data_IF_862446347498
#
_entry.id   IF_862446347498
#
_cell.length_a   1.000
_cell.length_b   1.000
_cell.length_c   1.000
_cell.angle_alpha   90.00
_cell.angle_beta   90.00
_cell.angle_gamma   90.00
#
_symmetry.space_group_name_H-M   'P 1'
#
loop_
_entity.id
_entity.type
_entity.pdbx_description
1 polymer ?
#
# COMPACT_ATOMS: atom_id res chain seq x y z
N UNK A 1 11.68 6.73 4.22
CA UNK A 1 11.52 7.89 4.88
C UNK A 1 11.34 7.34 6.43
N UNK A 2 11.69 7.94 7.35
CA UNK A 2 11.26 7.84 8.77
C UNK A 2 10.31 9.03 9.26
N UNK A 3 9.54 8.02 10.24
CA UNK A 3 8.74 9.40 11.30
C UNK A 3 9.04 8.77 12.35
N UNK A 4 9.65 10.01 13.36
CA UNK A 4 10.17 10.29 14.57
C UNK A 4 9.45 11.31 15.67
N UNK A 5 9.38 11.17 16.56
CA UNK A 5 8.48 12.48 17.24
C UNK A 5 7.72 13.05 16.42
N UNK A 6 6.80 12.64 15.42
CA UNK A 6 5.88 13.32 14.69
C UNK A 6 6.62 13.87 14.09
N UNK A 7 7.97 14.26 13.65
CA UNK A 7 8.78 14.69 12.38
C UNK A 7 9.08 13.66 11.57
N UNK A 8 8.98 13.98 10.24
CA UNK A 8 9.52 13.38 8.80
C UNK A 8 10.68 13.45 8.47
N UNK A 9 11.51 12.52 8.41
CA UNK A 9 12.88 12.25 8.03
C UNK A 9 13.08 11.77 6.82
N UNK A 10 13.90 12.03 5.89
CA UNK A 10 14.48 11.49 4.79
C UNK A 10 15.57 10.86 4.81
N UNK A 11 15.30 9.42 4.79
CA UNK A 11 16.37 8.50 4.71
C UNK A 11 17.34 8.16 3.35
N UNK A 12 16.56 8.73 2.70
CA UNK A 12 17.22 8.58 1.07
C UNK A 12 18.39 9.87 0.54
N UNK A 13 18.12 10.95 1.66
CA UNK A 13 18.99 12.17 1.12
C UNK A 13 19.89 12.10 1.66
N UNK A 14 21.19 12.74 0.93
CA UNK A 14 22.90 12.35 1.52
C UNK A 14 23.33 14.10 2.09
N UNK A 15 22.52 14.88 1.40
CA UNK A 15 22.64 16.58 2.25
C UNK A 15 22.15 16.83 3.27
N UNK A 16 22.91 17.46 3.92
CA UNK A 16 22.22 18.34 5.33
C UNK A 16 21.32 19.12 5.23
N UNK A 17 21.58 19.96 3.96
CA UNK A 17 19.58 20.74 3.10
C UNK A 17 18.84 20.06 3.86
N UNK A 18 18.09 19.95 5.15
CA UNK A 18 17.04 19.54 5.16
C UNK A 18 15.80 20.21 4.29
N UNK A 19 15.10 19.78 3.76
CA UNK A 19 13.89 19.94 2.55
C UNK A 19 13.00 20.11 3.89
N UNK A 20 12.16 21.45 3.44
CA UNK A 20 10.97 21.15 4.28
C UNK A 20 10.13 20.15 4.19
N UNK A 21 9.80 19.06 4.76
CA UNK A 21 9.13 17.96 4.43
C UNK A 21 7.32 18.28 5.06
N UNK A 22 6.61 18.32 4.05
CA UNK A 22 5.61 18.56 4.43
C UNK A 22 4.17 17.93 3.68
N UNK A 23 3.41 17.22 4.83
CA UNK A 23 2.02 16.38 4.14
C UNK A 23 0.96 16.83 3.96
N UNK A 24 0.99 16.98 2.27
CA UNK A 24 -0.54 17.35 1.98
C UNK A 24 -1.47 16.66 1.28
N UNK A 25 -2.75 16.76 1.24
CA UNK A 25 -3.74 16.11 0.70
C UNK A 25 -3.53 17.20 -0.51
N UNK A 26 -3.98 16.45 -1.32
CA UNK A 26 -4.68 16.54 -3.01
C UNK A 26 -6.04 16.31 -3.23
N UNK A 27 -6.13 17.31 -3.61
CA UNK A 27 -7.50 17.70 -4.21
C UNK A 27 -8.37 16.48 -4.14
N UNK A 28 -9.50 15.53 -3.27
CA UNK A 28 -9.98 14.63 -3.06
C UNK A 28 -9.41 13.13 -2.55
N UNK A 29 -8.74 13.33 -2.24
CA UNK A 29 -8.33 11.79 -1.33
C UNK A 29 -6.34 11.52 -1.21
N UNK A 30 -6.35 11.72 -2.35
CA UNK A 30 -4.24 11.23 -2.50
C UNK A 30 -4.05 12.09 -1.21
N UNK A 31 -3.24 11.33 -0.58
CA UNK A 31 -2.03 12.31 0.14
C UNK A 31 -0.71 12.06 -0.56
N UNK A 32 -0.05 13.04 -0.99
CA UNK A 32 0.90 13.34 -1.30
C UNK A 32 1.88 14.27 -0.08
N UNK A 33 3.60 13.57 -0.47
CA UNK A 33 4.50 14.27 1.13
C UNK A 33 5.34 14.95 -0.36
N UNK A 34 5.51 16.31 0.32
CA UNK A 34 6.52 16.96 -0.75
C UNK A 34 7.46 17.29 0.21
N UNK A 35 8.57 17.01 -0.70
CA UNK A 35 10.35 17.26 -0.39
C UNK A 35 10.86 15.77 -0.14
N UNK A 36 10.36 15.02 -0.19
CA UNK A 36 10.89 13.94 -0.17
C UNK A 36 11.68 13.56 -1.43
N UNK A 37 12.90 12.98 -1.38
CA UNK A 37 13.85 12.50 -2.30
C UNK A 37 12.99 10.61 -2.98
N UNK A 38 13.40 11.16 -4.45
CA UNK A 38 12.01 10.14 -5.03
C UNK A 38 13.50 9.64 -6.04
N UNK A 39 14.24 8.09 -5.73
CA UNK A 39 15.16 7.45 -6.82
C UNK A 39 14.99 6.91 -7.63
N UNK A 40 14.61 7.02 -9.15
CA UNK A 40 14.80 6.14 -10.35
C UNK A 40 15.41 5.15 -10.08
N UNK A 41 14.77 3.95 -9.90
CA UNK A 41 16.11 2.53 -10.14
C UNK A 41 15.19 2.01 -11.22
N UNK A 42 16.30 1.39 -12.10
CA UNK A 42 16.29 0.05 -13.45
C UNK A 42 16.52 -1.01 -12.98
N UNK A 43 16.68 -1.61 -11.70
CA UNK A 43 17.45 -2.77 -11.11
C UNK A 43 17.00 -2.93 -9.91
N UNK A 44 16.03 -4.55 -9.59
CA UNK A 44 16.20 -4.87 -8.28
C UNK A 44 17.36 -4.54 -7.22
N UNK A 45 18.74 -4.77 -7.92
CA UNK A 45 19.89 -4.38 -6.96
C UNK A 45 20.12 -3.15 -6.79
N UNK A 46 19.68 -2.30 -7.65
CA UNK A 46 19.53 -0.83 -6.88
C UNK A 46 18.47 -0.09 -6.21
N UNK A 47 16.95 -0.84 -6.19
CA UNK A 47 15.98 -0.76 -5.27
C UNK A 47 16.26 -1.69 -3.68
N UNK A 48 17.29 -2.47 -3.93
CA UNK A 48 18.12 -3.41 -2.49
C UNK A 48 18.47 -2.39 -1.83
N UNK A 49 19.54 -1.80 -2.90
CA UNK A 49 20.76 -0.55 -2.11
C UNK A 49 19.61 0.74 -2.10
N UNK A 50 18.96 0.92 -2.33
CA UNK A 50 18.44 2.01 -1.84
C UNK A 50 17.30 2.11 -0.50
N UNK A 51 17.47 0.65 -0.37
CA UNK A 51 16.68 0.25 1.22
C UNK A 51 17.83 -0.24 2.15
N UNK A 52 19.38 -0.38 1.60
CA UNK A 52 20.09 -0.40 2.57
C UNK A 52 20.64 0.83 2.88
N UNK A 53 20.56 1.79 1.75
CA UNK A 53 21.10 2.94 2.64
C UNK A 53 20.16 3.60 3.34
N UNK A 54 19.13 3.35 3.06
CA UNK A 54 17.92 4.49 4.15
C UNK A 54 17.62 3.41 5.57
N UNK A 55 18.21 2.03 5.77
CA UNK A 55 18.35 1.27 7.02
C UNK A 55 19.63 1.70 7.45
N UNK A 56 20.66 1.90 6.98
CA UNK A 56 22.17 2.78 7.76
C UNK A 56 21.37 3.87 7.89
N UNK A 57 21.10 5.04 6.95
CA UNK A 57 20.49 6.42 7.89
C UNK A 57 19.69 6.15 9.07
N UNK A 58 18.92 5.59 9.32
CA UNK A 58 17.79 5.03 10.37
C UNK A 58 19.09 4.48 11.64
N UNK A 59 19.77 3.75 10.90
CA UNK A 59 20.97 2.95 12.54
C UNK A 59 21.82 4.12 13.10
N UNK A 60 22.61 5.31 12.33
CA UNK A 60 23.33 6.07 12.85
C UNK A 60 22.56 7.05 13.58
N UNK A 61 21.38 7.27 12.87
CA UNK A 61 20.16 8.27 13.92
C UNK A 61 20.19 7.74 15.64
N UNK A 62 20.33 6.42 15.46
CA UNK A 62 20.36 5.67 16.68
C UNK A 62 21.42 5.33 17.47
N UNK A 63 22.55 5.41 17.42
CA UNK A 63 23.47 5.76 17.98
C UNK A 63 24.30 7.03 18.72
N UNK A 64 23.48 7.94 18.10
CA UNK A 64 23.79 9.41 18.77
C UNK A 64 23.14 9.67 20.01
N UNK A 65 21.85 8.88 20.73
CA UNK A 65 21.48 9.14 21.86
C UNK A 65 20.43 8.26 22.51
N UNK A 66 20.00 7.11 21.97
CA UNK A 66 19.05 6.24 22.75
C UNK A 66 18.65 5.10 21.38
N UNK A 67 18.11 4.23 22.03
CA UNK A 67 17.95 2.64 20.73
C UNK A 67 16.35 3.48 19.90
N UNK A 68 16.53 4.34 19.04
CA UNK A 68 15.39 4.68 18.55
C UNK A 68 14.88 4.02 17.49
N UNK A 69 15.36 2.75 16.93
CA UNK A 69 14.68 1.95 15.96
C UNK A 69 13.83 1.83 16.50
N UNK A 70 13.12 1.37 17.47
CA UNK A 70 12.18 0.81 18.63
C UNK A 70 10.78 1.98 18.98
N UNK A 71 11.62 3.15 18.45
CA UNK A 71 10.37 4.71 18.72
C UNK A 71 9.94 5.32 17.50
N UNK A 72 10.57 4.80 15.94
CA UNK A 72 10.35 5.56 15.02
C UNK A 72 9.46 4.22 13.87
N UNK A 73 9.02 4.85 12.92
CA UNK A 73 8.35 3.67 11.87
C UNK A 73 8.88 4.45 11.16
N UNK A 74 9.34 3.57 10.04
CA UNK A 74 9.52 3.66 8.64
C UNK A 74 8.85 3.00 7.27
N UNK A 75 9.24 3.61 6.70
CA UNK A 75 7.86 3.47 5.45
C UNK A 75 9.02 4.00 4.11
N UNK A 76 8.73 2.53 3.93
CA UNK A 76 9.60 2.29 2.26
C UNK A 76 8.80 2.09 1.46
N UNK A 77 8.81 3.18 0.41
CA UNK A 77 7.70 2.96 -1.26
C UNK A 77 8.62 3.05 -1.99
N UNK A 78 7.76 2.26 -3.03
CA UNK A 78 8.01 1.94 -4.28
C UNK A 78 7.05 2.55 -5.05
N UNK A 79 7.14 3.18 -6.27
CA UNK A 79 6.39 3.54 -6.79
C UNK A 79 6.81 2.87 -8.45
N UNK A 80 5.62 2.32 -8.92
CA UNK A 80 5.60 1.53 -10.33
C UNK A 80 4.90 2.09 -11.46
N UNK A 81 5.49 2.68 -12.23
CA UNK A 81 4.46 3.57 -13.59
C UNK A 81 4.83 2.26 -14.61
N UNK A 82 3.15 1.71 -15.30
CA UNK A 82 3.58 1.01 -16.06
C UNK A 82 2.53 1.91 -17.33
N UNK A 83 3.44 2.16 -18.74
CA UNK A 83 2.80 2.05 -20.09
C UNK A 83 2.15 0.99 -20.56
N UNK A 84 1.00 1.00 -21.03
CA UNK A 84 0.50 -0.29 -21.86
C UNK A 84 0.32 0.07 -23.07
N UNK A 85 0.90 0.98 -23.69
CA UNK A 85 1.34 1.57 -25.04
C UNK A 85 2.02 2.64 -25.40
N UNK A 86 2.14 2.83 -26.37
CA UNK A 86 3.26 3.75 -27.25
C UNK A 86 2.74 5.46 -27.01
N UNK A 87 1.22 5.62 -26.59
CA UNK A 87 0.60 6.51 -26.03
C UNK A 87 0.67 7.08 -24.85
N UNK A 88 1.10 8.15 -24.10
CA UNK A 88 1.31 8.51 -22.57
C UNK A 88 -0.31 8.33 -21.79
N UNK A 89 -1.44 8.70 -23.16
CA UNK A 89 -2.49 8.21 -21.93
C UNK A 89 -3.09 7.28 -21.61
N UNK A 90 -2.19 5.57 -21.79
CA UNK A 90 -2.49 4.80 -20.74
C UNK A 90 -1.54 4.64 -19.57
N UNK A 91 -0.90 4.86 -18.67
CA UNK A 91 -0.67 5.21 -18.06
C UNK A 91 -1.02 4.82 -16.24
N UNK A 92 -0.45 3.49 -15.91
CA UNK A 92 -1.02 3.35 -14.62
C UNK A 92 -0.14 3.03 -13.65
N UNK A 93 -0.87 4.07 -12.29
CA UNK A 93 0.61 4.08 -11.36
C UNK A 93 0.29 3.36 -10.10
N UNK A 94 1.45 2.11 -9.44
CA UNK A 94 0.88 1.58 -8.55
C UNK A 94 1.79 1.80 -7.38
N UNK A 95 1.26 2.05 -6.13
CA UNK A 95 2.42 2.64 -5.23
C UNK A 95 2.34 1.09 -4.08
N UNK A 96 3.75 0.62 -3.94
CA UNK A 96 3.61 -0.50 -2.67
C UNK A 96 4.27 0.23 -1.32
N UNK A 97 3.41 0.08 -0.60
CA UNK A 97 4.04 1.10 0.80
C UNK A 97 4.19 -0.44 1.81
N UNK A 98 5.71 -0.60 2.01
CA UNK A 98 6.24 -1.45 3.34
C UNK A 98 6.42 -0.75 4.27
N UNK A 99 5.93 -0.11 5.50
CA UNK A 99 5.72 0.05 7.11
C UNK A 99 5.84 -0.82 7.89
N UNK A 100 7.02 -0.38 8.23
CA UNK A 100 7.34 -1.20 9.98
C UNK A 100 7.14 0.14 11.19
N UNK A 101 6.21 -0.40 12.04
CA UNK A 101 5.94 0.66 12.90
C UNK A 101 7.07 0.17 13.99
N UNK A 102 7.02 1.28 15.30
CA UNK A 102 7.47 1.76 15.88
C UNK A 102 7.01 0.32 17.08
N UNK A 103 7.80 -0.14 18.14
CA UNK A 103 7.43 -0.87 18.98
C UNK A 103 6.16 -0.76 19.34
N UNK A 104 5.45 -1.70 19.81
CA UNK A 104 3.38 -1.43 20.42
C UNK A 104 3.63 -1.87 22.04
N UNK A 105 4.63 -2.10 22.43
CA UNK A 105 4.95 -2.29 23.97
C UNK A 105 4.95 -0.84 25.01
N UNK A 106 3.90 -0.83 26.01
CA UNK A 106 3.59 -0.19 26.89
C UNK A 106 4.52 0.69 27.46
N UNK A 107 5.20 2.00 27.88
CA UNK A 107 6.25 2.85 28.36
C UNK A 107 6.02 2.51 29.96
N UNK A 108 4.74 1.88 30.38
CA UNK A 108 4.55 1.53 32.07
C UNK A 108 6.16 0.99 33.08
N UNK A 109 7.32 0.62 31.94
CA UNK A 109 8.29 -0.16 33.10
C UNK A 109 9.29 1.03 32.95
N UNK A 110 9.13 2.02 32.48
CA UNK A 110 9.92 3.16 32.30
C UNK A 110 10.26 4.51 33.78
N UNK A 111 11.10 4.04 34.65
CA UNK A 111 11.09 5.47 35.81
C UNK A 111 11.63 6.31 35.12
N UNK A 112 10.79 7.05 33.95
CA UNK A 112 11.78 8.12 32.92
C UNK A 112 10.92 9.82 33.68
N UNK A 113 11.18 10.08 34.42
CA UNK A 113 11.14 11.22 34.87
C UNK A 113 11.32 12.88 33.41
N UNK A 114 10.65 13.89 33.40
CA UNK A 114 10.81 14.67 32.80
C UNK A 114 10.54 14.82 31.03
N UNK A 115 11.59 15.39 30.31
CA UNK A 115 11.81 15.30 28.60
C UNK A 115 11.25 13.64 28.73
N UNK A 116 12.25 12.91 28.81
CA UNK A 116 12.02 11.69 28.34
C UNK A 116 10.20 10.44 28.47
N UNK A 117 9.76 11.58 29.55
CA UNK A 117 8.27 11.16 30.00
C UNK A 117 7.35 11.62 28.46
N UNK A 118 7.81 12.61 28.26
CA UNK A 118 7.21 13.74 26.73
C UNK A 118 7.66 13.26 25.80
N UNK A 119 8.57 12.83 25.45
CA UNK A 119 9.06 12.09 24.13
C UNK A 119 8.42 10.56 23.92
N UNK A 120 8.31 9.92 25.18
CA UNK A 120 7.71 8.35 25.59
C UNK A 120 6.12 8.70 25.00
N UNK A 121 5.72 9.55 25.42
CA UNK A 121 4.02 9.99 24.91
C UNK A 121 4.17 10.43 23.74
N UNK A 122 4.81 11.10 22.74
CA UNK A 122 5.07 11.53 21.81
C UNK A 122 5.25 10.19 20.75
N UNK A 123 5.97 9.26 20.87
CA UNK A 123 6.37 8.39 20.19
C UNK A 123 5.10 7.54 20.17
N UNK A 124 4.11 7.12 21.53
CA UNK A 124 2.91 6.26 21.09
C UNK A 124 2.48 6.95 20.88
N UNK A 125 2.20 8.42 20.45
CA UNK A 125 1.14 9.70 19.35
C UNK A 125 0.09 8.61 18.28
N UNK A 126 1.65 8.19 17.56
CA UNK A 126 1.56 7.33 16.31
C UNK A 126 0.80 6.08 16.44
N UNK A 127 0.99 5.05 16.98
CA UNK A 127 0.24 3.98 17.51
C UNK A 127 -0.82 4.29 17.91
N UNK A 128 -1.27 4.88 19.01
CA UNK A 128 -2.27 5.62 19.97
C UNK A 128 -3.49 5.91 18.63
N UNK A 129 -3.38 7.05 17.77
CA UNK A 129 -3.83 7.20 16.83
C UNK A 129 -4.56 6.34 15.46
N UNK A 130 -3.43 5.16 15.23
CA UNK A 130 -3.78 4.33 14.69
C UNK A 130 -4.47 3.31 15.15
N UNK A 131 -4.30 3.15 16.57
CA UNK A 131 -5.46 2.68 17.18
C UNK A 131 -7.14 2.80 16.88
N UNK A 132 -7.29 4.23 17.38
CA UNK A 132 -8.48 4.92 17.32
C UNK A 132 -8.91 4.50 15.71
N UNK A 133 -8.07 4.94 15.02
CA UNK A 133 -8.67 4.90 13.04
C UNK A 133 -8.87 3.37 13.35
N UNK A 134 -8.31 2.57 13.62
CA UNK A 134 -8.56 0.83 13.46
C UNK A 134 -9.93 0.32 14.25
N UNK A 135 -9.74 1.40 14.99
CA UNK A 135 -10.96 1.10 16.72
C UNK A 135 -13.03 1.47 15.55
N UNK A 136 -12.25 2.90 14.82
CA UNK A 136 -13.26 3.98 14.48
C UNK A 136 -13.63 2.85 12.93
N UNK A 137 -12.90 2.39 12.24
CA UNK A 137 -13.42 1.80 11.19
C UNK A 137 -13.57 0.13 11.21
N UNK A 138 -13.10 -0.87 12.16
CA UNK A 138 -13.11 -1.89 12.54
C UNK A 138 -15.01 -2.12 13.09
N UNK A 139 -14.94 -1.37 14.32
CA UNK A 139 -16.69 -1.47 14.84
C UNK A 139 -17.71 -0.92 13.77
N UNK A 140 -18.48 -2.08 13.53
CA UNK A 140 -19.89 -1.69 13.26
C UNK A 140 -20.84 -0.61 13.99
N UNK A 141 -20.97 -0.53 14.99
CA UNK A 141 -21.82 0.53 15.87
C UNK A 141 -20.86 2.14 15.50
N UNK A 142 -19.75 1.84 14.84
CA UNK A 142 -19.11 3.40 14.30
C UNK A 142 -18.58 3.97 13.08
N UNK A 143 -19.73 2.57 12.50
CA UNK A 143 -19.46 3.25 10.97
C UNK A 143 -20.29 4.62 10.56
N UNK A 144 -19.34 5.28 9.87
CA UNK A 144 -19.99 6.79 9.45
C UNK A 144 -19.99 7.93 10.43
N UNK A 145 -18.99 7.19 11.96
CA UNK A 145 -18.37 8.15 12.44
C UNK A 145 -16.80 8.85 11.94
N UNK A 146 -17.06 10.08 12.62
CA UNK A 146 -15.62 11.02 11.88
C UNK A 146 -14.53 9.92 12.10
N UNK A 147 -13.18 9.50 11.18
CA UNK A 147 -12.41 8.79 11.33
C UNK A 147 -11.19 10.16 11.35
N UNK A 148 -10.54 9.71 12.86
CA UNK A 148 -9.40 10.51 13.49
C UNK A 148 -7.99 10.52 12.58
N UNK A 149 -8.19 10.24 11.56
CA UNK A 149 -6.70 10.05 10.42
C UNK A 149 -5.72 11.44 10.72
N UNK A 150 -6.04 12.42 10.94
CA UNK A 150 -5.84 13.99 11.38
C UNK A 150 -4.48 13.96 13.12
N UNK A 151 -4.77 12.82 13.52
CA UNK A 151 -4.47 12.87 15.04
C UNK A 151 -3.00 12.55 14.79
N UNK A 152 -2.60 12.02 14.28
CA UNK A 152 -0.75 11.74 13.51
C UNK A 152 -0.49 11.72 12.18
N UNK A 153 0.68 12.09 12.31
CA UNK A 153 1.17 11.94 10.37
C UNK A 153 1.22 10.63 9.75
N UNK A 154 1.33 9.54 11.00
CA UNK A 154 1.26 7.93 10.75
C UNK A 154 0.06 7.61 9.70
N UNK A 155 -0.86 8.30 10.57
CA UNK A 155 -2.68 7.68 10.58
C UNK A 155 -2.95 8.43 8.88
N UNK A 156 -2.57 9.65 8.56
CA UNK A 156 -2.26 10.64 7.93
C UNK A 156 -1.88 9.83 6.93
N UNK A 157 -0.49 9.43 6.26
CA UNK A 157 0.31 8.81 5.26
C UNK A 157 -0.77 7.36 5.25
N UNK A 158 -1.34 6.13 6.30
CA UNK A 158 -1.60 5.05 5.85
C UNK A 158 -3.44 5.58 6.24
N UNK A 159 -4.05 6.72 5.28
CA UNK A 159 -5.42 6.50 5.37
C UNK A 159 -5.36 6.21 4.17
N UNK A 160 -4.96 6.14 3.32
CA UNK A 160 -5.15 4.87 1.21
C UNK A 160 -5.15 3.60 2.19
N UNK A 161 -4.24 3.15 2.96
CA UNK A 161 -4.48 1.83 3.69
C UNK A 161 -5.01 1.41 4.63
N UNK A 162 -6.09 2.06 5.36
CA UNK A 162 -7.10 2.09 6.07
C UNK A 162 -8.40 2.29 5.91
N UNK A 163 -8.99 1.89 5.03
CA UNK A 163 -10.56 1.93 4.50
C UNK A 163 -10.74 3.29 3.13
N UNK A 164 -9.35 3.48 2.79
CA UNK A 164 -9.32 3.73 1.78
C UNK A 164 -8.89 2.81 0.40
N UNK A 165 -8.18 3.70 -0.75
CA UNK A 165 -7.61 3.15 -1.70
C UNK A 165 -6.65 2.15 -2.12
N UNK A 166 -6.52 1.53 -1.28
CA UNK A 166 -5.35 0.26 -1.00
C UNK A 166 -5.86 -1.16 -0.91
N UNK A 167 -5.00 -2.01 -1.36
CA UNK A 167 -4.76 -3.52 -0.97
C UNK A 167 -4.15 -3.44 0.22
N UNK A 168 -4.60 -3.92 1.84
CA UNK A 168 -3.55 -3.65 2.81
C UNK A 168 -3.66 -5.14 3.44
N UNK A 169 -2.22 -5.47 4.29
CA UNK A 169 -2.14 -6.56 4.46
C UNK A 169 -1.64 -6.08 6.14
N UNK A 170 -1.88 -6.26 6.67
CA UNK A 170 -1.27 -6.33 7.95
C UNK A 170 -0.42 -7.78 8.57
N UNK A 171 0.60 -7.57 9.35
CA UNK A 171 1.57 -8.46 9.28
C UNK A 171 1.57 -8.06 11.37
N UNK A 172 0.56 -8.99 12.33
CA UNK A 172 0.94 -8.88 13.29
C UNK A 172 2.04 -9.72 13.84
N UNK A 173 3.37 -9.33 14.16
CA UNK A 173 4.34 -10.19 14.63
C UNK A 173 4.22 -9.97 16.45
N UNK A 174 4.35 -11.24 17.40
CA UNK A 174 3.90 -11.62 18.76
C UNK A 174 5.13 -12.43 19.09
N UNK A 175 5.23 -12.51 20.27
CA UNK A 175 6.24 -13.76 20.85
C UNK A 175 5.40 -14.74 21.76
N UNK A 176 6.29 -15.79 21.79
CA UNK A 176 5.47 -17.31 22.16
C UNK A 176 6.16 -16.58 23.85
N UNK A 177 7.47 -16.03 24.21
CA UNK A 177 7.72 -16.01 25.42
C UNK A 177 6.73 -15.92 27.07
N UNK A 178 6.47 -16.20 27.95
CA UNK A 178 5.42 -15.70 28.51
C UNK A 178 5.75 -14.92 29.30
N UNK A 179 6.96 -14.03 29.16
CA UNK A 179 7.34 -12.72 30.24
C UNK A 179 6.47 -11.96 29.12
N UNK A 180 5.93 -12.10 27.72
CA UNK A 180 5.76 -11.27 26.66
C UNK A 180 4.26 -11.48 26.66
N UNK A 181 3.72 -11.73 27.38
CA UNK A 181 2.03 -13.11 27.10
C UNK A 181 1.27 -11.83 27.49
N UNK A 182 1.52 -10.57 27.73
CA UNK A 182 0.46 -9.39 28.10
C UNK A 182 0.25 -8.11 26.57
N UNK A 183 2.04 -8.46 26.31
CA UNK A 183 2.19 -7.57 25.05
C UNK A 183 1.63 -8.64 23.82
N UNK A 184 1.48 -9.54 23.85
CA UNK A 184 1.32 -10.90 22.83
C UNK A 184 -0.37 -10.70 22.48
N UNK A 185 -1.18 -10.91 23.56
CA UNK A 185 -2.94 -10.22 23.81
C UNK A 185 -3.07 -8.58 23.34
N UNK A 186 -2.34 -7.85 24.04
CA UNK A 186 -2.43 -6.61 23.31
C UNK A 186 -2.57 -7.14 21.83
N UNK A 187 -1.88 -7.07 21.22
CA UNK A 187 -1.15 -7.25 19.44
C UNK A 187 -2.66 -7.73 18.84
N UNK A 188 -2.31 -8.97 19.65
CA UNK A 188 -4.04 -9.66 18.89
C UNK A 188 -5.27 -9.02 18.95
N UNK A 189 -5.51 -8.19 20.46
CA UNK A 189 -6.54 -7.53 20.53
C UNK A 189 -6.67 -6.33 19.30
N UNK A 190 -5.57 -5.68 18.63
CA UNK A 190 -5.58 -4.34 18.15
C UNK A 190 -5.23 -5.18 16.53
N UNK A 191 -4.98 -6.96 15.99
CA UNK A 191 -5.62 -6.93 15.07
C UNK A 191 -6.91 -7.56 14.47
N UNK A 192 -7.60 -8.00 15.89
CA UNK A 192 -8.84 -8.04 15.42
C UNK A 192 -9.95 -7.29 14.79
N UNK A 193 -9.76 -5.85 15.38
CA UNK A 193 -10.56 -4.80 14.66
C UNK A 193 -9.73 -4.65 12.69
N UNK A 194 -8.70 -4.46 12.94
CA UNK A 194 -8.21 -4.35 11.95
C UNK A 194 -8.47 -5.60 10.84
N UNK A 195 -8.82 -6.31 10.81
CA UNK A 195 -9.35 -7.41 10.02
C UNK A 195 -10.80 -7.00 9.48
N UNK A 196 -11.53 -6.40 9.69
CA UNK A 196 -12.92 -5.96 10.21
C UNK A 196 -12.66 -4.77 9.07
N UNK A 197 -11.59 -3.87 8.47
CA UNK A 197 -11.73 -3.09 7.75
C UNK A 197 -12.17 -3.27 6.42
N UNK A 198 -12.89 -2.85 5.66
CA UNK A 198 -13.22 -2.70 4.03
C UNK A 198 -12.47 -1.43 3.37
N UNK A 199 -11.14 -1.98 2.43
CA UNK A 199 -10.72 -0.95 1.34
C UNK A 199 -12.09 -1.13 0.44
N UNK A 200 -11.60 -0.01 -0.63
CA UNK A 200 -12.31 -0.06 -1.65
C UNK A 200 -10.73 0.16 -2.78
N UNK A 201 -10.08 -1.02 -2.98
CA UNK A 201 -9.49 -0.70 -3.87
C UNK A 201 -9.98 -0.15 -5.93
N UNK A 202 -9.32 0.59 -6.12
CA UNK A 202 -9.55 1.55 -7.72
C UNK A 202 -7.90 1.60 -8.60
N UNK A 203 -8.13 0.46 -9.74
CA UNK A 203 -6.88 1.33 -10.68
C UNK A 203 -6.65 2.69 -10.79
N UNK A 204 -5.79 3.10 -10.00
CA UNK A 204 -4.81 4.44 -10.27
C UNK A 204 -4.48 4.58 -12.03
N UNK A 205 -5.56 4.97 -12.62
CA UNK A 205 -5.22 5.69 -13.93
C UNK A 205 -4.48 7.21 -14.22
N UNK A 206 -3.34 7.42 -14.71
CA UNK A 206 -2.68 9.03 -14.49
C UNK A 206 -4.19 10.15 -14.45
N UNK A 207 -4.93 10.98 -13.90
CA UNK A 207 -5.56 11.62 -14.28
C UNK A 207 -5.44 12.55 -15.14
N UNK A 208 -4.51 13.02 -16.19
CA UNK A 208 -4.51 13.53 -17.10
C UNK A 208 -5.17 12.81 -18.18
N UNK A 209 -4.71 11.46 -18.27
CA UNK A 209 -5.38 10.44 -18.86
C UNK A 209 -6.87 10.06 -18.41
N UNK A 210 -7.14 9.82 -17.82
CA UNK A 210 -8.16 9.80 -17.26
C UNK A 210 -9.20 10.66 -17.90
N UNK A 211 -8.32 12.54 -18.03
CA UNK A 211 -9.79 13.66 -18.18
C UNK A 211 -9.62 13.27 -19.56
N UNK A 212 -8.24 13.21 -20.62
CA UNK A 212 -8.28 12.58 -22.27
C UNK A 212 -9.43 11.65 -22.15
N UNK A 213 -9.66 10.51 -21.76
CA UNK A 213 -10.51 9.58 -22.14
C UNK A 213 -12.09 9.97 -21.94
N UNK A 214 -12.28 10.70 -20.42
CA UNK A 214 -13.94 11.43 -20.70
C UNK A 214 -14.02 12.30 -21.77
N UNK A 215 -13.40 13.08 -21.88
CA UNK A 215 -13.20 13.88 -22.44
C UNK A 215 -13.51 13.54 -24.74
N UNK A 216 -12.87 12.66 -24.59
CA UNK A 216 -13.06 12.08 -25.66
C UNK A 216 -14.44 11.18 -25.78
N UNK A 217 -14.67 10.54 -24.76
CA UNK A 217 -15.99 9.51 -24.90
C UNK A 217 -16.93 10.55 -24.83
N UNK A 218 -17.16 12.12 -24.46
CA UNK A 218 -18.18 12.93 -24.33
C UNK A 218 -18.27 13.75 -25.67
N UNK A 219 -16.76 14.20 -26.18
CA UNK A 219 -16.74 14.06 -27.79
C UNK A 219 -17.69 13.31 -28.72
N UNK A 220 -17.52 12.11 -28.41
CA UNK A 220 -18.12 11.09 -29.26
C UNK A 220 -19.72 11.16 -29.17
N UNK A 221 -19.94 10.74 -27.45
CA UNK A 221 -21.26 11.21 -27.67
C UNK A 221 -21.94 11.83 -28.33
N UNK A 222 -21.61 13.29 -27.84
CA UNK A 222 -22.18 14.17 -28.60
C UNK A 222 -21.92 14.26 -29.99
N UNK A 223 -21.07 13.81 -30.72
CA UNK A 223 -21.10 13.60 -32.24
C UNK A 223 -22.04 12.58 -32.46
N UNK A 224 -22.47 11.73 -31.93
CA UNK A 224 -23.48 10.53 -32.05
C UNK A 224 -25.08 11.68 -31.95
N UNK A 225 -24.80 12.12 -30.69
CA UNK A 225 -26.35 12.88 -30.73
C UNK A 225 -26.78 14.08 -31.73
N UNK A 226 -25.49 14.49 -32.25
CA UNK A 226 -25.36 15.22 -33.05
C UNK A 226 -26.37 15.08 -34.48
N UNK A 227 -25.49 13.96 -34.74
CA UNK A 227 -26.05 12.62 -35.29
C UNK A 227 -27.27 12.04 -36.16
N UNK A 228 -27.62 11.98 -35.12
CA UNK A 228 -28.98 11.62 -34.58
C UNK A 228 -30.13 12.92 -34.31
N UNK A 229 -29.46 13.93 -33.91
CA UNK A 229 -30.65 15.22 -34.17
C UNK A 229 -30.57 15.41 -34.99
N UNK A 230 -29.75 15.63 -36.23
CA UNK A 230 -29.66 15.91 -37.63
C UNK A 230 -30.39 14.98 -38.59
N UNK A 231 -31.30 14.36 -38.11
CA UNK A 231 -32.09 13.43 -39.21
C UNK A 231 -30.86 12.59 -40.09
N UNK A 232 -30.17 12.15 -40.16
CA UNK A 232 -29.01 11.03 -40.98
C UNK A 232 -29.12 11.46 -42.27
N UNK A 233 -28.57 12.94 -42.11
CA UNK A 233 -28.03 13.63 -43.40
C UNK A 233 -26.60 13.20 -43.65
N UNK A 234 -25.96 12.28 -43.88
CA UNK A 234 -24.87 11.96 -44.66
C UNK A 234 -24.96 13.41 -45.82
N UNK A 235 -23.36 13.55 -45.91
CA UNK A 235 -23.21 14.40 -47.20
C UNK A 235 -24.13 13.41 -48.48
N UNK A 236 -24.81 13.73 -49.13
CA UNK A 236 -24.94 13.62 -50.59
C UNK A 236 -23.90 13.58 -51.32
N UNK A 237 -23.38 11.95 -51.24
CA UNK A 237 -22.83 12.11 -52.90
C UNK A 237 -23.80 10.65 -53.25
N UNK A 238 -24.63 11.04 -54.34
CA UNK A 238 -24.82 10.61 -55.59
C UNK A 238 -24.99 8.74 -55.56
N UNK A 239 -25.89 8.14 -55.56
CA UNK A 239 -25.84 7.12 -56.19
C UNK A 239 -26.87 5.85 -55.49
N UNK A 240 -27.95 5.46 -55.02
CA UNK A 240 -28.60 3.85 -54.90
C UNK A 240 -28.19 3.02 -53.38
N UNK A 241 -29.39 2.47 -53.79
CA UNK A 241 -29.41 1.52 -52.20
C UNK A 241 -29.60 1.61 -50.44
N UNK A 242 -29.77 1.94 -49.76
CA UNK A 242 -30.31 2.11 -48.41
C UNK A 242 -30.27 0.26 -47.50
N UNK A 243 -30.18 -0.64 -48.46
CA UNK A 243 -30.82 -1.66 -47.95
C UNK A 243 -29.08 -2.59 -47.24
N UNK A 244 -28.15 -1.98 -48.27
CA UNK A 244 -27.06 -3.24 -47.74
C UNK A 244 -25.96 -2.53 -46.48
N UNK A 245 -25.99 -1.44 -46.52
CA UNK A 245 -25.55 -0.83 -45.31
C UNK A 245 -26.04 -1.04 -43.92
N UNK A 246 -27.06 -1.25 -43.80
CA UNK A 246 -27.47 -1.74 -42.48
C UNK A 246 -27.39 -3.22 -41.89
N UNK A 247 -27.20 -4.09 -42.89
CA UNK A 247 -27.01 -5.23 -42.73
C UNK A 247 -25.77 -5.75 -42.33
N UNK A 248 -24.87 -4.92 -42.85
CA UNK A 248 -23.10 -4.91 -42.60
C UNK A 248 -22.74 -4.04 -41.14
N UNK A 249 -23.69 -3.16 -41.12
CA UNK A 249 -23.39 -2.66 -39.98
C UNK A 249 -23.97 -3.79 -38.38
N UNK A 250 -25.27 -3.94 -39.27
CA UNK A 250 -25.12 -4.89 -37.73
C UNK A 250 -24.30 -6.17 -37.40
N UNK A 251 -24.12 -6.93 -38.66
CA UNK A 251 -23.07 -7.99 -38.53
C UNK A 251 -21.72 -7.21 -37.90
N UNK A 252 -21.14 -6.16 -38.03
CA UNK A 252 -19.89 -5.73 -37.52
C UNK A 252 -19.99 -5.59 -36.12
N UNK A 253 -21.17 -4.97 -35.68
CA UNK A 253 -21.48 -4.42 -34.44
C UNK A 253 -21.77 -5.74 -33.51
N UNK A 254 -22.21 -7.50 -34.51
CA UNK A 254 -22.38 -8.38 -33.45
C UNK A 254 -20.69 -9.17 -33.42
N UNK A 255 -20.25 -8.25 -34.44
CA UNK A 255 -18.49 -8.99 -34.44
C UNK A 255 -17.91 -8.35 -33.43
N UNK A 256 -18.29 -7.14 -33.08
CA UNK A 256 -17.56 -6.29 -32.41
C UNK A 256 -17.82 -6.56 -30.93
N UNK A 257 -18.92 -7.21 -30.72
CA UNK A 257 -19.80 -7.94 -29.05
C UNK A 257 -18.85 -9.05 -28.93
N UNK A 258 -18.47 -10.01 -29.66
CA UNK A 258 -18.09 -11.01 -29.86
C UNK A 258 -16.70 -10.92 -29.62
N UNK A 259 -16.27 -9.84 -30.24
CA UNK A 259 -14.72 -9.39 -29.76
C UNK A 259 -14.54 -8.71 -28.31
N UNK A 260 -15.42 -7.76 -27.69
CA UNK A 260 -15.43 -7.64 -26.64
C UNK A 260 -15.70 -8.45 -25.54
N UNK A 261 -16.19 -9.62 -25.82
CA UNK A 261 -16.73 -10.63 -24.74
C UNK A 261 -15.40 -11.55 -24.74
N UNK A 262 -14.67 -12.07 -26.04
CA UNK A 262 -13.46 -12.59 -25.59
C UNK A 262 -12.63 -11.68 -25.07
N UNK A 263 -11.97 -10.38 -25.29
CA UNK A 263 -11.64 -9.35 -24.80
C UNK A 263 -11.71 -9.35 -22.82
N UNK A 264 -13.02 -9.37 -22.47
CA UNK A 264 -13.37 -9.32 -21.39
C UNK A 264 -13.11 -10.31 -20.66
N UNK A 265 -13.18 -11.71 -21.02
CA UNK A 265 -12.53 -13.15 -20.75
C UNK A 265 -11.29 -13.20 -20.64
N UNK A 266 -10.63 -12.90 -21.63
CA UNK A 266 -8.93 -12.82 -21.61
C UNK A 266 -8.67 -11.76 -20.50
N UNK A 267 -9.15 -10.70 -20.15
CA UNK A 267 -8.81 -9.59 -19.40
C UNK A 267 -9.15 -10.29 -17.90
N UNK A 268 -10.05 -10.84 -17.71
CA UNK A 268 -10.64 -11.98 -16.12
C UNK A 268 -9.64 -12.99 -16.17
N UNK A 269 -8.43 -13.72 -17.21
CA UNK A 269 -8.36 -14.71 -16.99
C UNK A 269 -6.73 -13.99 -16.68
N UNK A 270 -5.92 -12.59 -17.03
CA UNK A 270 -4.78 -12.21 -17.08
C UNK A 270 -4.82 -11.71 -15.60
N UNK A 271 -6.44 -10.95 -15.10
CA UNK A 271 -6.72 -10.66 -13.66
C UNK A 271 -5.92 -11.86 -12.78
N UNK A 272 -6.67 -12.99 -12.77
CA UNK A 272 -7.01 -14.06 -12.16
C UNK A 272 -5.29 -14.98 -12.42
N UNK A 273 -4.73 -14.37 -13.61
CA UNK A 273 -2.89 -15.10 -13.47
C UNK A 273 -2.03 -13.62 -12.58
N UNK A 274 -2.47 -12.79 -12.56
CA UNK A 274 -1.84 -11.29 -11.77
C UNK A 274 -2.11 -12.21 -10.10
N UNK A 275 -3.69 -12.15 -9.53
CA UNK A 275 -3.36 -12.83 -8.62
C UNK A 275 -2.62 -13.97 -7.99
N UNK A 276 -2.49 -14.26 -8.72
CA UNK A 276 -1.40 -15.87 -9.18
C UNK A 276 -0.01 -15.51 -8.45
N UNK A 277 0.18 -14.17 -9.33
CA UNK A 277 1.17 -14.24 -9.37
C UNK A 277 1.38 -13.13 -8.19
N UNK A 278 0.53 -12.48 -7.44
CA UNK A 278 1.04 -11.66 -6.09
C UNK A 278 1.05 -12.69 -4.87
N UNK A 279 0.33 -13.93 -4.92
CA UNK A 279 0.24 -14.64 -4.15
C UNK A 279 1.70 -15.62 -4.00
N UNK A 280 2.43 -15.54 -4.85
CA UNK A 280 3.92 -16.36 -5.21
C UNK A 280 5.18 -15.31 -4.84
N UNK A 281 4.20 -14.04 -5.50
CA UNK A 281 5.19 -13.14 -4.93
C UNK A 281 5.31 -12.53 -3.58
N UNK A 282 4.32 -12.80 -2.68
CA UNK A 282 3.73 -12.71 -1.29
C UNK A 282 4.80 -13.62 -0.37
N UNK A 283 4.27 -14.76 -0.92
CA UNK A 283 4.85 -16.05 -0.21
C UNK A 283 6.72 -16.13 -0.33
N UNK A 284 7.54 -15.74 -1.12
CA UNK A 284 8.54 -15.73 -1.63
C UNK A 284 9.20 -14.84 -0.81
N UNK A 285 8.99 -13.14 -0.38
CA UNK A 285 9.81 -12.89 0.45
C UNK A 285 9.66 -13.17 1.84
N UNK A 286 8.12 -13.65 2.16
CA UNK A 286 7.40 -14.67 3.39
C UNK A 286 8.69 -14.83 3.66
N UNK A 287 9.22 -16.27 2.96
CA UNK A 287 10.10 -17.07 3.06
C UNK A 287 11.20 -16.62 3.71
N UNK A 288 11.81 -15.55 2.56
CA UNK A 288 13.26 -15.29 2.84
C UNK A 288 13.14 -14.44 3.89
N UNK A 289 11.93 -13.80 4.41
CA UNK A 289 12.32 -12.59 5.83
C UNK A 289 12.00 -13.66 6.69
N UNK A 290 11.15 -14.97 6.87
CA UNK A 290 11.86 -15.95 7.72
C UNK A 290 12.93 -16.47 7.76
N UNK A 291 13.22 -16.35 6.69
CA UNK A 291 14.84 -17.53 6.66
C UNK A 291 16.29 -16.14 7.14
N UNK A 292 15.37 -14.65 6.72
CA UNK A 292 16.47 -13.50 7.55
C UNK A 292 16.34 -13.68 9.28
N UNK A 293 15.03 -13.72 9.21
CA UNK A 293 14.80 -13.61 11.09
C UNK A 293 15.47 -15.13 11.98
N UNK A 294 15.21 -16.24 10.94
CA UNK A 294 16.27 -17.25 11.66
C UNK A 294 17.16 -17.53 11.40
N UNK A 295 18.13 -16.93 10.37
CA UNK A 295 19.62 -16.01 10.28
C UNK A 295 19.91 -15.38 11.26
N UNK A 296 19.37 -14.18 11.61
CA UNK A 296 19.19 -13.28 12.84
C UNK A 296 19.32 -13.94 14.23
N UNK A 297 18.38 -14.77 14.24
CA UNK A 297 18.25 -15.89 15.56
C UNK A 297 19.30 -16.58 16.05
N UNK A 298 19.92 -17.24 14.47
CA UNK A 298 21.42 -17.67 14.71
C UNK A 298 22.41 -17.56 14.80
N UNK A 299 22.30 -15.81 14.59
CA UNK A 299 23.85 -15.17 14.76
C UNK A 299 23.71 -15.09 15.60
N UNK A 300 22.32 -14.59 16.64
CA UNK A 300 22.73 -13.90 17.88
C UNK A 300 22.75 -15.20 19.49
N UNK A 301 22.80 -16.38 18.83
CA UNK A 301 22.91 -17.29 19.57
C UNK A 301 24.59 -18.21 19.48
N UNK A 302 25.56 -17.86 18.06
CA UNK A 302 26.72 -18.09 18.03
C UNK A 302 27.32 -17.18 19.10
N UNK A 303 26.63 -15.25 19.11
CA UNK A 303 27.64 -14.47 19.73
C UNK A 303 27.25 -14.32 21.51
N UNK A 304 26.19 -15.17 21.99
CA UNK A 304 26.36 -15.36 23.22
C UNK A 304 25.96 -16.89 23.90
N UNK A 305 27.45 -17.78 23.81
CA UNK A 305 27.20 -18.87 24.83
C UNK A 305 26.46 -19.07 26.28
N UNK A 306 26.06 -17.90 26.52
CA UNK A 306 25.54 -18.64 28.13
C UNK A 306 23.80 -18.43 28.20
N UNK A 307 23.37 -18.59 27.01
CA UNK A 307 21.84 -18.45 27.11
C UNK A 307 20.98 -20.12 26.65
N UNK A 308 20.93 -20.57 27.66
CA UNK A 308 20.29 -22.12 27.36
C UNK A 308 19.08 -22.52 26.21
N UNK A 309 19.82 -23.50 25.45
CA UNK A 309 18.92 -23.75 24.28
C UNK A 309 17.11 -24.14 24.58
N UNK A 310 16.54 -22.99 23.90
CA UNK A 310 15.12 -23.02 24.19
C UNK A 310 14.95 -23.76 22.65
N UNK A 311 13.98 -25.13 23.17
CA UNK A 311 13.66 -25.58 21.76
C UNK A 311 12.61 -24.88 20.82
N UNK A 312 13.19 -24.13 20.10
CA UNK A 312 12.01 -23.96 18.89
C UNK A 312 11.86 -24.53 17.90
N UNK A 313 11.23 -25.72 18.19
CA UNK A 313 10.46 -26.54 16.94
C UNK A 313 9.04 -25.73 16.47
N UNK A 314 9.44 -25.15 15.65
CA UNK A 314 8.60 -24.37 14.54
C UNK A 314 7.47 -25.75 14.26
N UNK A 315 6.38 -25.91 15.31
CA UNK A 315 4.88 -26.51 14.32
C UNK A 315 4.36 -25.40 12.89
N UNK A 316 5.21 -25.66 12.14
CA UNK A 316 4.60 -25.54 10.64
C UNK A 316 4.19 -26.60 9.73
N UNK A 317 3.83 -27.46 10.98
CA UNK A 317 3.89 -28.99 10.17
C UNK A 317 2.29 -29.39 10.25
N UNK A 318 1.13 -28.88 10.58
CA UNK A 318 -0.33 -29.56 11.15
C UNK A 318 -1.42 -28.32 10.91
N UNK A 319 -1.22 -27.26 9.72
CA UNK A 319 -2.46 -26.88 8.87
C UNK A 319 -1.73 -26.59 7.53
N UNK A 320 -2.85 -27.65 6.64
CA UNK A 320 -2.66 -27.27 5.27
C UNK A 320 -4.04 -28.01 4.66
N UNK A 321 -4.82 -27.54 6.09
CA UNK A 321 -6.26 -28.13 5.75
C UNK A 321 -7.25 -26.77 5.70
N UNK A 322 -6.69 -25.87 6.58
CA UNK A 322 -7.23 -24.43 6.53
C UNK A 322 -7.06 -24.03 5.29
N UNK A 323 -6.44 -23.97 4.53
CA UNK A 323 -6.82 -23.14 2.98
C UNK A 323 -7.78 -23.96 1.91
N UNK A 324 -8.84 -24.83 2.35
CA UNK A 324 -9.99 -25.17 1.35
C UNK A 324 -10.98 -23.70 1.48
N UNK A 325 -10.90 -23.05 2.07
CA UNK A 325 -12.29 -22.65 2.28
C UNK A 325 -11.92 -21.03 1.56
N UNK A 326 -11.76 -20.97 0.55
CA UNK A 326 -11.74 -19.65 -0.64
C UNK A 326 -11.45 -19.79 -2.06
#
# INVERSE_FOLDING_TARGET
>A
MEIYNEEILDLLCGSKDKSVISVISVRKEAIKILGLTEKVVCSATEMVGCLELGNSARTVGSTAMNSASSRSHAIFTVTVEQRRSAHRSDTVVSKLHLVDLAGSERQKKTKAEGDRLREGISINRGLLSLGNVISALGEESKRGTFVPYRDSKLTRLLQDALGGNSHTLMIACVSPADSNMEETVNTLRYADPARKIKNKPIINVDPCAAETQRLKQQVQKLQVMLLNAHGGVAPVVSGSEPSANMSEILERNSCLQDENSKLSRELSEAVGQTAQMFEKIILLPLQLLVRSAQFLVFLTGLLLPSAQPLQTVLQLRRHRDAFSCF
#
